data_IF_065692059804
#
_entry.id   IF_065692059804
#
_cell.length_a   1.000
_cell.length_b   1.000
_cell.length_c   1.000
_cell.angle_alpha   90.00
_cell.angle_beta   90.00
_cell.angle_gamma   90.00
#
_symmetry.space_group_name_H-M   'P 1'
#
loop_
_entity.id
_entity.type
_entity.pdbx_description
1 polymer ?
#
# COMPACT_ATOMS: atom_id res chain seq x y z
N UNK A 1 -10.06 20.20 9.60
CA UNK A 1 -9.44 19.12 8.75
C UNK A 1 -7.64 19.02 8.56
N UNK A 2 -6.90 18.58 9.40
CA UNK A 2 -6.01 18.59 9.13
C UNK A 2 -5.52 17.32 8.32
N UNK A 3 -3.99 17.78 7.29
CA UNK A 3 -3.91 16.31 6.86
C UNK A 3 -2.31 15.80 7.08
N UNK A 4 -1.95 14.55 6.96
CA UNK A 4 -0.75 14.00 6.95
C UNK A 4 -0.35 13.37 5.97
N UNK A 5 0.56 13.09 5.49
CA UNK A 5 0.81 12.13 4.15
C UNK A 5 2.07 12.15 3.88
N UNK A 6 2.32 10.68 4.03
CA UNK A 6 3.59 9.97 3.93
C UNK A 6 3.81 8.99 2.33
N UNK A 7 4.95 9.04 2.01
CA UNK A 7 5.33 8.28 0.75
C UNK A 7 6.30 6.92 1.32
N UNK A 8 5.60 5.92 1.14
CA UNK A 8 6.59 4.70 0.77
C UNK A 8 6.79 3.88 -0.27
N UNK A 9 7.52 2.45 -0.36
CA UNK A 9 7.66 1.67 -1.16
C UNK A 9 7.72 0.24 -0.69
N UNK A 10 7.21 -0.98 -1.93
CA UNK A 10 7.60 -1.93 -2.18
C UNK A 10 7.81 -2.83 -3.47
N UNK A 11 8.26 -3.77 -3.36
CA UNK A 11 8.44 -4.45 -4.91
C UNK A 11 7.79 -5.56 -4.75
N UNK A 12 6.75 -6.11 -5.50
CA UNK A 12 6.17 -7.28 -5.85
C UNK A 12 6.03 -7.62 -7.24
N UNK A 13 5.62 -8.80 -7.50
CA UNK A 13 5.06 -9.18 -8.67
C UNK A 13 3.67 -9.96 -8.22
N UNK A 14 3.45 -9.47 -9.73
CA UNK A 14 1.47 -10.15 -9.65
C UNK A 14 1.19 -10.60 -11.06
N UNK A 15 0.17 -11.00 -11.07
CA UNK A 15 -0.54 -11.51 -12.28
C UNK A 15 -2.18 -10.53 -12.71
N UNK A 16 -2.66 -10.94 -13.55
CA UNK A 16 -4.37 -10.18 -13.75
C UNK A 16 -4.76 -10.83 -14.81
N UNK A 17 -5.89 -11.33 -14.46
CA UNK A 17 -6.66 -12.31 -15.41
C UNK A 17 -7.58 -10.46 -16.55
N UNK A 18 -7.71 -11.42 -17.73
CA UNK A 18 -8.86 -10.83 -18.17
C UNK A 18 -8.90 -9.24 -18.55
N UNK A 19 -7.48 -8.56 -17.78
CA UNK A 19 -7.04 -6.76 -18.38
C UNK A 19 -6.54 -6.82 -19.40
N UNK A 20 -5.31 -7.14 -19.71
CA UNK A 20 -4.55 -7.58 -20.95
C UNK A 20 -3.60 -8.25 -21.30
N UNK A 21 -3.46 -8.68 -22.57
CA UNK A 21 -1.67 -9.96 -22.78
C UNK A 21 -0.82 -9.83 -22.20
N UNK A 22 -0.49 -8.37 -21.60
CA UNK A 22 0.80 -8.42 -21.02
C UNK A 22 0.49 -8.21 -19.19
N UNK A 23 -0.42 -8.05 -19.23
CA UNK A 23 -0.33 -8.34 -17.62
C UNK A 23 -1.16 -9.38 -17.11
N UNK A 24 -1.18 -10.42 -18.24
CA UNK A 24 -1.96 -11.49 -17.73
C UNK A 24 -0.50 -12.03 -17.44
N UNK A 25 0.96 -11.93 -18.34
CA UNK A 25 1.36 -12.68 -18.03
C UNK A 25 2.30 -12.21 -16.14
N UNK A 26 3.24 -13.11 -16.08
CA UNK A 26 3.99 -13.26 -14.53
C UNK A 26 4.88 -11.52 -14.99
N UNK A 27 5.00 -10.58 -13.87
CA UNK A 27 5.72 -9.55 -14.04
C UNK A 27 5.26 -8.62 -12.64
N UNK A 28 6.41 -7.35 -12.24
CA UNK A 28 6.31 -7.15 -10.72
C UNK A 28 6.45 -5.42 -11.34
N UNK A 29 6.14 -4.86 -10.00
CA UNK A 29 6.27 -3.30 -10.15
C UNK A 29 7.06 -3.23 -8.99
N UNK A 30 7.88 -1.88 -9.09
CA UNK A 30 8.25 -0.98 -7.88
C UNK A 30 7.09 -0.38 -7.56
N UNK A 31 6.42 -0.67 -6.59
CA UNK A 31 5.12 -0.07 -6.08
C UNK A 31 5.65 1.22 -5.33
N UNK A 32 4.69 2.37 -5.60
CA UNK A 32 4.84 3.80 -4.93
C UNK A 32 3.61 3.77 -4.05
N UNK A 33 3.59 4.02 -2.41
CA UNK A 33 2.62 3.81 -1.80
C UNK A 33 2.42 5.32 -1.30
N UNK A 34 1.37 6.47 -1.25
CA UNK A 34 1.24 7.70 -0.43
C UNK A 34 -0.14 7.18 0.84
N UNK A 35 0.29 7.16 1.92
CA UNK A 35 -0.35 7.06 2.82
C UNK A 35 -0.86 8.79 3.47
N UNK A 36 -2.29 8.97 3.66
CA UNK A 36 -3.12 10.32 3.83
C UNK A 36 -3.65 9.75 5.32
N UNK A 37 -3.34 10.33 6.33
CA UNK A 37 -3.75 10.66 7.74
C UNK A 37 -4.93 11.75 7.82
N UNK A 38 -6.25 12.20 8.16
CA UNK A 38 -6.67 12.76 8.47
C UNK A 38 -7.32 13.23 10.10
N UNK A 39 -7.28 14.31 10.40
CA UNK A 39 -8.26 14.35 11.76
C UNK A 39 -8.54 16.08 11.62
N UNK A 40 -9.41 16.51 12.58
CA UNK A 40 -9.80 17.67 12.64
C UNK A 40 -9.16 18.06 13.89
N UNK A 41 -8.24 17.58 14.61
CA UNK A 41 -7.31 18.35 15.56
C UNK A 41 -5.57 17.59 15.73
N UNK A 42 -5.24 19.08 16.19
CA UNK A 42 -3.53 18.50 16.17
C UNK A 42 -3.70 17.79 18.19
N UNK A 43 -2.72 17.31 18.52
CA UNK A 43 -2.24 17.14 19.91
C UNK A 43 -1.93 18.30 20.41
N UNK A 44 -1.22 18.34 21.66
CA UNK A 44 -0.84 19.24 22.78
C UNK A 44 0.48 19.78 21.93
N UNK A 45 1.45 19.10 21.29
CA UNK A 45 2.51 19.39 20.49
C UNK A 45 2.48 20.30 18.96
N UNK A 46 1.05 19.70 18.88
CA UNK A 46 0.52 20.87 17.42
C UNK A 46 1.06 19.81 16.35
N UNK A 47 0.81 18.17 16.32
CA UNK A 47 0.58 17.89 14.93
C UNK A 47 0.04 16.72 14.87
N UNK A 48 -0.62 16.00 14.08
CA UNK A 48 -1.72 14.80 13.85
C UNK A 48 -1.27 13.45 14.36
N UNK A 49 -0.34 13.50 14.24
CA UNK A 49 0.30 11.92 14.93
C UNK A 49 1.90 12.01 14.47
N UNK A 50 2.73 11.88 15.63
CA UNK A 50 4.20 11.37 15.21
C UNK A 50 4.50 10.60 13.89
N UNK A 51 5.29 11.32 12.98
CA UNK A 51 5.96 10.85 11.78
C UNK A 51 6.19 9.62 11.85
N UNK A 52 7.34 8.88 12.93
CA UNK A 52 8.23 7.51 13.23
C UNK A 52 6.87 7.17 13.63
N UNK A 53 6.11 6.67 14.62
CA UNK A 53 4.63 6.05 14.81
C UNK A 53 3.79 5.68 13.54
N UNK A 54 3.84 6.79 12.76
CA UNK A 54 2.88 6.50 11.36
C UNK A 54 3.42 5.73 10.54
N UNK A 55 5.18 5.83 10.18
CA UNK A 55 6.30 5.25 9.49
C UNK A 55 6.22 3.82 9.57
N UNK A 56 6.30 3.76 11.02
CA UNK A 56 6.41 2.68 12.20
C UNK A 56 4.97 1.14 11.08
N UNK A 57 3.95 2.03 11.53
CA UNK A 57 3.15 1.58 10.70
C UNK A 57 3.10 0.87 9.68
N UNK A 58 3.09 2.04 8.59
CA UNK A 58 2.99 2.05 7.24
C UNK A 58 4.13 0.84 7.18
N UNK A 59 5.64 1.15 7.45
CA UNK A 59 6.42 -0.42 7.39
C UNK A 59 5.96 -1.38 7.41
N UNK A 60 5.36 -2.05 8.72
CA UNK A 60 5.15 -3.15 9.28
C UNK A 60 3.92 -3.83 7.86
N UNK A 61 2.76 -3.03 7.52
CA UNK A 61 2.45 -2.97 6.41
C UNK A 61 2.90 -3.50 5.03
N UNK A 62 4.13 -2.27 4.50
CA UNK A 62 4.66 -3.00 3.49
C UNK A 62 5.92 -3.89 3.13
N UNK A 63 6.31 -4.24 4.35
CA UNK A 63 7.01 -5.66 4.90
C UNK A 63 6.01 -6.96 4.64
N UNK A 64 4.86 -7.14 4.34
CA UNK A 64 4.24 -7.93 4.69
C UNK A 64 3.65 -7.89 2.72
N UNK A 65 3.75 -7.29 2.07
CA UNK A 65 3.56 -7.20 0.45
C UNK A 65 5.26 -7.50 -0.45
N UNK A 66 6.29 -6.71 0.65
CA UNK A 66 7.50 -6.67 -0.48
C UNK A 66 8.15 -7.80 -0.36
N UNK A 67 8.94 -7.87 -1.77
CA UNK A 67 9.40 -9.25 -2.35
C UNK A 67 8.34 -10.91 -2.52
N UNK A 68 7.04 -9.95 -2.64
CA UNK A 68 5.88 -11.55 -2.86
C UNK A 68 5.69 -10.84 -4.38
N UNK A 69 4.92 -12.64 -4.47
CA UNK A 69 3.62 -12.56 -5.33
C UNK A 69 2.42 -12.58 -4.60
N UNK A 70 1.51 -11.07 -5.50
CA UNK A 70 0.40 -10.85 -4.61
C UNK A 70 -0.45 -11.78 -4.84
N UNK A 71 -0.85 -12.51 -5.80
CA UNK A 71 -1.85 -13.68 -6.16
C UNK A 71 -1.48 -14.63 -5.30
N UNK A 72 -1.09 -14.80 -4.52
CA UNK A 72 -0.57 -15.94 -3.11
C UNK A 72 -0.91 -15.52 -1.71
N UNK A 73 -0.78 -14.28 -1.75
CA UNK A 73 -1.29 -13.75 -0.52
C UNK A 73 -2.59 -13.66 -0.07
N UNK A 74 -3.64 -14.15 1.18
CA UNK A 74 -4.69 -14.45 1.77
C UNK A 74 -5.59 -13.35 1.57
N UNK A 75 -5.08 -12.13 0.95
CA UNK A 75 -6.05 -10.59 0.92
C UNK A 75 -6.47 -11.02 -0.35
N UNK A 76 -5.80 -11.30 -1.00
CA UNK A 76 -6.16 -11.35 -2.61
C UNK A 76 -6.85 -12.94 -3.21
N UNK A 77 -7.19 -13.80 -2.15
CA UNK A 77 -8.06 -14.80 -2.33
C UNK A 77 -9.30 -14.93 -3.03
N UNK A 78 -9.65 -13.41 -2.78
CA UNK A 78 -11.35 -13.44 -3.46
C UNK A 78 -11.11 -12.47 -4.58
N UNK A 79 -10.38 -11.60 -4.95
CA UNK A 79 -9.81 -10.35 -5.38
C UNK A 79 -8.23 -10.34 -6.25
N UNK A 80 -8.58 -10.42 -7.48
CA UNK A 80 -7.68 -9.96 -8.16
C UNK A 80 -6.63 -8.89 -7.45
N UNK A 81 -4.91 -8.88 -7.70
CA UNK A 81 -4.30 -8.07 -6.95
C UNK A 81 -4.03 -6.69 -7.63
N UNK A 82 -5.07 -6.34 -8.16
CA UNK A 82 -4.96 -4.60 -9.01
C UNK A 82 -4.59 -3.98 -7.90
N UNK A 83 -4.51 -2.25 -8.68
CA UNK A 83 -3.87 -1.50 -7.97
C UNK A 83 -4.99 -0.94 -7.03
N UNK A 84 -6.32 -1.24 -7.70
CA UNK A 84 -7.25 -0.52 -7.04
C UNK A 84 -7.78 -1.87 -5.70
N UNK A 85 -7.32 -2.86 -6.01
CA UNK A 85 -7.95 -3.64 -4.55
C UNK A 85 -6.50 -3.67 -3.88
N UNK A 86 -5.62 -3.01 -4.18
CA UNK A 86 -4.36 -3.57 -3.09
C UNK A 86 -4.48 -1.95 -2.48
N UNK A 87 -5.32 -0.61 -2.71
CA UNK A 87 -5.25 -0.02 -2.19
C UNK A 87 -6.30 0.58 -1.37
N UNK A 88 -6.94 -0.82 -1.01
CA UNK A 88 -8.89 -0.82 0.31
C UNK A 88 -8.04 -1.56 1.36
#
# INVERSE_FOLDING_TARGET
MFELTILSHFAAAHQLTMVAKKCENLHGHNWKVEVCVKGERLNDAGVLVDFGILKGYVKEIMNRLDHKFLNELPYFDKTAPSSENLAV
#
